data_IF_538705944835
#
_entry.id   IF_538705944835
#
_cell.length_a   1.000
_cell.length_b   1.000
_cell.length_c   1.000
_cell.angle_alpha   90.00
_cell.angle_beta   90.00
_cell.angle_gamma   90.00
#
_symmetry.space_group_name_H-M   'P 1'
#
loop_
_entity.id
_entity.type
_entity.pdbx_description
1 polymer ?
#
# COMPACT_ATOMS: atom_id res chain seq x y z
N UNK A 1 -6.48 6.93 17.51
CA UNK A 1 -6.53 7.33 16.34
C UNK A 1 -5.64 6.39 15.70
N UNK A 2 -6.36 6.87 14.07
CA UNK A 2 -5.47 5.92 13.15
C UNK A 2 -3.85 5.88 12.72
N UNK A 3 -2.94 5.21 12.75
CA UNK A 3 -1.59 5.00 12.50
C UNK A 3 -1.48 5.50 10.60
N UNK A 4 -0.30 6.53 10.48
CA UNK A 4 0.07 6.43 8.64
C UNK A 4 0.84 5.11 8.54
N UNK A 5 0.49 4.60 7.44
CA UNK A 5 0.99 3.26 7.03
C UNK A 5 2.31 3.55 6.62
N UNK A 6 2.80 4.42 6.55
CA UNK A 6 4.60 4.72 6.33
C UNK A 6 4.95 4.33 7.70
N UNK A 7 4.71 4.90 8.77
CA UNK A 7 5.15 4.85 10.07
C UNK A 7 4.78 3.32 10.40
N UNK A 8 3.54 2.78 10.67
CA UNK A 8 3.40 1.03 10.82
C UNK A 8 4.54 0.20 10.06
N UNK A 9 5.09 0.83 9.02
CA UNK A 9 6.17 0.53 7.95
C UNK A 9 7.51 0.35 8.59
N UNK A 10 7.64 1.26 8.79
CA UNK A 10 8.82 1.78 9.06
C UNK A 10 9.05 1.45 10.49
N UNK A 11 8.37 1.38 11.57
CA UNK A 11 8.13 0.34 13.00
C UNK A 11 9.02 -0.96 12.74
N UNK A 12 8.11 -1.45 11.65
CA UNK A 12 8.01 -2.43 11.15
C UNK A 12 9.42 -3.16 11.55
N UNK A 13 9.88 -2.47 9.88
CA UNK A 13 11.72 -2.05 9.49
C UNK A 13 12.40 -2.63 10.67
N UNK A 14 12.09 -1.39 11.82
CA UNK A 14 12.99 -1.46 12.62
C UNK A 14 13.25 -2.47 13.57
N UNK A 15 11.81 -3.46 13.94
CA UNK A 15 11.94 -4.59 14.94
C UNK A 15 12.69 -5.73 14.57
N UNK A 16 13.70 -5.83 15.23
CA UNK A 16 14.88 -6.99 14.94
C UNK A 16 14.07 -8.32 14.95
N UNK A 17 13.57 -9.15 15.79
CA UNK A 17 13.25 -10.26 15.61
C UNK A 17 11.50 -10.48 15.03
N UNK A 18 11.53 -11.59 14.28
CA UNK A 18 10.03 -12.25 13.59
C UNK A 18 9.32 -11.85 14.38
N UNK A 19 9.32 -11.96 15.94
CA UNK A 19 8.12 -11.63 16.94
C UNK A 19 7.70 -10.95 16.80
N UNK A 20 8.85 -9.69 17.23
CA UNK A 20 8.44 -8.46 17.64
C UNK A 20 7.63 -7.39 15.95
N UNK A 21 8.06 -7.91 15.09
CA UNK A 21 7.50 -7.74 13.53
C UNK A 21 5.75 -8.08 13.43
N UNK A 22 5.60 -9.62 14.09
CA UNK A 22 4.23 -9.91 13.98
C UNK A 22 3.70 -9.12 15.26
N UNK A 23 3.96 -9.06 16.18
CA UNK A 23 3.09 -8.03 17.40
C UNK A 23 3.00 -6.75 16.78
N UNK A 24 3.82 -6.23 15.90
CA UNK A 24 3.57 -5.12 15.33
C UNK A 24 2.56 -4.98 14.46
N UNK A 25 2.48 -5.54 13.64
CA UNK A 25 1.19 -6.15 12.05
C UNK A 25 -0.01 -6.27 13.12
N UNK A 26 0.17 -6.98 14.27
CA UNK A 26 -1.63 -7.32 14.80
C UNK A 26 -1.55 -5.90 15.57
N UNK A 27 -0.99 -5.30 16.36
CA UNK A 27 -0.60 -3.84 17.03
C UNK A 27 -1.46 -3.08 15.97
N UNK A 28 -1.25 -2.97 15.03
CA UNK A 28 -1.67 -2.11 13.99
C UNK A 28 -2.39 -2.34 12.84
N UNK A 29 -3.28 -3.88 13.28
CA UNK A 29 -4.20 -4.16 12.31
C UNK A 29 -5.20 -3.32 11.71
N UNK A 30 -5.33 -3.13 10.69
CA UNK A 30 -6.35 -2.62 10.19
C UNK A 30 -6.90 -2.87 8.56
N UNK A 31 -7.66 -2.84 8.16
CA UNK A 31 -8.10 -2.79 6.82
C UNK A 31 -7.28 -2.22 5.95
N UNK A 32 -6.78 -0.75 6.05
CA UNK A 32 -6.19 -0.52 5.17
C UNK A 32 -4.54 -1.00 5.05
N UNK A 33 -3.97 -1.79 6.15
CA UNK A 33 -2.95 -2.46 6.12
C UNK A 33 -3.14 -3.55 5.57
N UNK A 34 -3.94 -4.12 5.86
CA UNK A 34 -4.74 -5.89 5.17
C UNK A 34 -4.31 -5.93 4.00
N UNK A 35 -5.19 -4.72 3.60
CA UNK A 35 -5.32 -4.40 1.33
C UNK A 35 -3.72 -4.07 1.21
N UNK A 36 -3.07 -3.03 1.62
CA UNK A 36 -1.51 -2.98 1.61
C UNK A 36 -0.44 -4.50 1.36
N UNK A 37 -0.73 -4.99 2.78
CA UNK A 37 0.35 -6.46 2.51
C UNK A 37 -0.45 -6.95 1.63
N UNK A 38 -1.76 -7.42 1.15
CA UNK A 38 -2.34 -8.41 0.14
C UNK A 38 -1.90 -8.08 -1.09
N UNK A 39 -2.12 -6.58 -1.57
CA UNK A 39 -1.71 -5.83 -2.72
C UNK A 39 -0.36 -6.22 -2.61
N UNK A 40 0.41 -6.08 -1.68
CA UNK A 40 1.93 -6.24 -1.93
C UNK A 40 2.68 -7.95 -2.02
N UNK A 41 1.86 -8.77 -1.58
CA UNK A 41 2.66 -9.91 -1.50
C UNK A 41 1.61 -11.06 -2.19
N UNK A 42 0.39 -11.00 -2.27
CA UNK A 42 -0.26 -12.08 -2.92
C UNK A 42 0.21 -11.95 -4.57
N UNK A 43 0.25 -13.23 -4.76
CA UNK A 43 0.76 -13.75 -5.67
C UNK A 43 -0.17 -13.56 -7.18
N UNK A 44 -1.67 -13.48 -7.13
CA UNK A 44 -2.26 -13.32 -7.99
C UNK A 44 -3.06 -12.04 -8.21
N UNK A 45 -2.41 -11.13 -7.39
CA UNK A 45 -2.89 -9.37 -7.50
C UNK A 45 -1.42 -9.49 -8.73
N UNK A 46 -2.56 -8.89 -10.13
CA UNK A 46 -1.20 -8.27 -11.06
C UNK A 46 -1.91 -7.17 -11.07
N UNK A 47 -0.88 -5.88 -11.19
CA UNK A 47 -1.65 -4.28 -11.44
C UNK A 47 -1.75 -4.30 -13.15
N UNK A 48 -2.72 -3.50 -13.47
CA UNK A 48 -3.23 -3.05 -14.51
C UNK A 48 -2.37 -1.41 -14.93
N UNK A 49 -1.43 -1.04 -14.51
CA UNK A 49 -0.44 -0.36 -14.50
C UNK A 49 0.73 -0.32 -15.01
N UNK A 50 1.11 0.90 -15.89
CA UNK A 50 2.74 1.11 -16.31
C UNK A 50 3.53 0.63 -15.19
N UNK A 51 5.09 0.14 -15.23
CA UNK A 51 6.04 0.43 -13.66
C UNK A 51 6.06 1.68 -13.49
N UNK A 52 6.95 1.69 -12.44
CA UNK A 52 7.13 3.19 -12.43
C UNK A 52 6.88 4.17 -11.71
N UNK A 53 6.75 5.51 -11.52
CA UNK A 53 5.56 6.54 -10.90
C UNK A 53 5.76 7.56 -12.17
N UNK A 54 3.81 7.52 -12.42
CA UNK A 54 3.89 8.80 -13.35
C UNK A 54 4.71 9.91 -13.11
N UNK A 55 4.37 11.17 -13.75
CA UNK A 55 4.54 12.56 -13.66
C UNK A 55 3.51 12.73 -12.67
N UNK A 56 3.96 13.18 -11.15
CA UNK A 56 3.00 13.53 -10.48
C UNK A 56 3.13 14.98 -10.60
N UNK A 57 2.22 16.21 -10.75
CA UNK A 57 2.09 17.70 -10.99
C UNK A 57 2.28 18.48 -9.38
N UNK A 58 1.96 17.68 -8.37
CA UNK A 58 2.34 18.44 -6.84
C UNK A 58 1.18 18.51 -5.80
N UNK A 59 1.40 17.29 -4.48
CA UNK A 59 0.93 17.65 -3.64
C UNK A 59 0.93 19.14 -2.76
N UNK A 60 -0.47 19.23 -2.41
CA UNK A 60 -0.67 20.42 -2.17
C UNK A 60 -1.24 20.30 -0.91
N UNK A 61 -0.82 19.46 0.14
CA UNK A 61 -0.90 19.84 1.81
C UNK A 61 0.45 20.04 2.48
N UNK A 62 0.58 20.09 3.61
CA UNK A 62 1.60 19.58 4.70
C UNK A 62 2.63 19.14 4.42
N UNK A 63 3.67 18.58 4.18
CA UNK A 63 4.36 17.72 3.96
C UNK A 63 5.63 17.19 5.15
N UNK A 64 5.52 18.05 6.36
CA UNK A 64 5.81 17.72 7.54
C UNK A 64 4.92 17.44 8.57
N UNK A 65 3.71 16.55 8.16
CA UNK A 65 2.60 16.33 8.69
C UNK A 65 3.20 15.03 9.48
N UNK A 66 2.94 14.69 10.75
CA UNK A 66 3.76 13.31 11.35
C UNK A 66 3.13 12.27 11.16
N UNK A 67 2.15 12.08 11.24
CA UNK A 67 1.06 11.17 10.75
C UNK A 67 0.26 11.21 9.53
N UNK A 68 0.85 11.33 8.10
CA UNK A 68 -0.61 11.38 7.11
C UNK A 68 -1.13 10.06 7.07
N UNK A 69 -2.55 10.23 6.90
CA UNK A 69 -3.96 8.96 7.15
C UNK A 69 -4.36 8.90 5.72
N UNK A 70 -4.25 10.07 4.48
CA UNK A 70 -4.82 9.69 2.98
C UNK A 70 -5.09 8.63 2.83
N UNK A 71 -4.21 8.13 2.53
CA UNK A 71 -3.96 6.53 1.84
C UNK A 71 -5.27 5.83 2.74
N UNK A 72 -5.73 5.71 3.46
CA UNK A 72 -6.63 5.11 4.14
C UNK A 72 -7.75 5.37 3.54
N UNK A 73 -8.29 6.37 3.08
CA UNK A 73 -9.04 6.74 2.65
C UNK A 73 -9.68 6.42 0.94
N UNK A 74 -8.53 6.28 0.56
CA UNK A 74 -8.34 5.78 -0.90
C UNK A 74 -7.96 4.35 -0.92
N UNK A 75 -8.06 3.68 0.14
CA UNK A 75 -7.60 1.98 -0.33
C UNK A 75 -8.21 1.08 -0.76
N UNK A 76 -9.48 1.42 -0.73
CA UNK A 76 -10.73 1.02 -1.22
C UNK A 76 -10.76 1.02 -2.69
N UNK A 77 -10.33 2.10 -3.51
CA UNK A 77 -10.01 2.23 -5.06
C UNK A 77 -8.84 1.12 -5.45
N UNK A 78 -8.19 0.35 -4.81
CA UNK A 78 -7.42 -0.28 -5.11
C UNK A 78 -7.71 -1.53 -6.29
N UNK A 79 -8.50 -2.12 -5.87
CA UNK A 79 -9.50 -2.54 -6.89
C UNK A 79 -9.76 -2.53 -9.09
N UNK A 80 -9.63 -1.17 -8.50
CA UNK A 80 -9.70 -0.38 -10.11
C UNK A 80 -8.53 -0.91 -10.90
N UNK A 81 -7.70 -0.98 -10.04
CA UNK A 81 -6.20 -1.46 -10.53
C UNK A 81 -5.58 -2.13 -10.94
N UNK A 82 -6.53 -3.66 -10.75
CA UNK A 82 -6.09 -4.77 -10.53
C UNK A 82 -7.14 -5.88 -11.42
N UNK A 83 -6.27 -6.80 -12.11
CA UNK A 83 -6.22 -7.57 -13.11
C UNK A 83 -7.63 -8.38 -12.95
N UNK A 84 -8.25 -8.83 -13.14
CA UNK A 84 -9.81 -9.37 -13.02
C UNK A 84 -10.87 -8.87 -11.79
N UNK A 85 -10.29 -7.83 -11.20
CA UNK A 85 -11.05 -6.79 -10.34
C UNK A 85 -11.55 -5.69 -10.86
N UNK A 86 -10.97 -4.91 -11.82
CA UNK A 86 -11.04 -3.59 -12.30
C UNK A 86 -12.03 -3.75 -13.18
N UNK A 87 -12.98 -2.57 -13.34
CA UNK A 87 -14.54 -2.84 -13.93
C UNK A 87 -14.03 -3.41 -15.42
N UNK A 88 -14.32 -3.68 -16.20
CA UNK A 88 -14.20 -3.88 -17.82
C UNK A 88 -14.43 -2.62 -19.28
N UNK A 89 -15.22 -2.16 -18.50
CA UNK A 89 -15.46 -0.47 -18.99
C UNK A 89 -14.52 0.40 -18.69
N UNK A 90 -13.37 0.54 -17.69
CA UNK A 90 -12.58 0.93 -17.37
C UNK A 90 -11.02 1.31 -18.21
N UNK A 91 -11.02 2.21 -19.07
CA UNK A 91 -10.05 2.11 -20.36
C UNK A 91 -8.89 2.62 -19.88
N UNK A 92 -7.46 2.07 -20.12
CA UNK A 92 -5.99 2.26 -19.39
C UNK A 92 -5.80 4.11 -19.02
N UNK A 93 -6.29 5.03 -20.02
CA UNK A 93 -5.91 6.15 -19.69
C UNK A 93 -6.79 6.50 -18.77
N UNK A 94 -7.80 6.48 -18.96
CA UNK A 94 -8.78 6.33 -16.91
C UNK A 94 -8.18 6.24 -15.75
N UNK A 95 -7.88 5.07 -15.71
CA UNK A 95 -7.30 3.73 -14.79
C UNK A 95 -5.99 4.85 -15.08
N UNK A 96 -5.33 4.87 -15.39
CA UNK A 96 -3.87 5.73 -14.98
C UNK A 96 -4.36 7.04 -14.39
N UNK A 97 -4.91 7.87 -15.13
CA UNK A 97 -5.67 8.62 -14.29
C UNK A 97 -6.03 8.79 -13.02
N UNK A 98 -6.77 7.91 -12.81
CA UNK A 98 -7.70 7.73 -11.50
C UNK A 98 -6.24 7.48 -10.59
N UNK A 99 -5.25 6.73 -10.62
CA UNK A 99 -4.55 6.08 -10.07
C UNK A 99 -3.85 7.34 -9.59
N UNK A 100 -3.02 8.10 -11.08
CA UNK A 100 -2.36 9.87 -10.79
C UNK A 100 -3.35 10.77 -10.05
N UNK A 101 -4.59 10.98 -9.68
CA UNK A 101 -5.37 11.62 -9.06
C UNK A 101 -5.18 11.13 -7.63
N UNK A 102 -5.24 9.76 -7.00
CA UNK A 102 -4.99 8.91 -5.65
C UNK A 102 -3.74 9.80 -5.56
N UNK A 103 -2.32 9.67 -6.19
CA UNK A 103 -1.54 10.12 -5.63
C UNK A 103 -1.33 11.45 -5.29
N UNK A 104 -1.76 12.42 -6.13
CA UNK A 104 -1.82 13.78 -5.92
C UNK A 104 -2.36 13.79 -4.94
N UNK A 105 -3.66 13.46 -4.30
CA UNK A 105 -3.89 13.90 -3.06
C UNK A 105 -4.01 12.85 -1.89
N UNK A 106 -2.80 12.32 -1.64
CA UNK A 106 -1.75 11.59 -0.53
C UNK A 106 -0.77 12.05 -0.33
N UNK A 107 -0.40 12.01 1.26
CA UNK A 107 0.84 12.71 1.09
C UNK A 107 2.40 11.72 0.73
N UNK A 108 3.44 12.79 0.03
CA UNK A 108 4.66 12.00 -0.41
C UNK A 108 5.04 10.68 0.06
N UNK A 109 5.01 10.74 1.28
CA UNK A 109 5.58 9.48 2.07
C UNK A 109 4.50 8.08 1.92
N UNK A 110 3.16 8.41 1.52
CA UNK A 110 2.47 7.23 1.22
C UNK A 110 2.11 6.70 -0.59
N UNK A 111 2.22 8.17 -1.23
CA UNK A 111 3.14 7.65 -2.80
C UNK A 111 3.90 7.30 -2.69
N UNK A 112 5.21 6.93 -2.12
CA UNK A 112 6.54 5.91 -2.13
C UNK A 112 5.64 4.69 -1.79
N UNK A 113 5.15 4.53 -0.54
CA UNK A 113 4.76 3.01 -0.27
C UNK A 113 3.57 2.82 -1.78
N UNK A 114 3.12 3.57 -2.01
CA UNK A 114 1.78 2.92 -2.89
C UNK A 114 2.93 2.40 -3.97
N UNK A 115 3.70 3.48 -4.71
CA UNK A 115 4.23 2.79 -5.99
C UNK A 115 5.30 1.61 -5.46
N UNK A 116 5.92 1.38 -4.43
CA UNK A 116 6.52 -0.17 -4.17
C UNK A 116 5.32 -1.01 -4.29
N UNK A 117 4.37 -0.95 -3.40
CA UNK A 117 3.24 -1.86 -3.47
C UNK A 117 3.40 -2.36 -5.11
N UNK A 118 2.52 -1.48 -6.07
CA UNK A 118 2.09 -1.92 -6.98
C UNK A 118 3.17 -1.85 -8.23
N UNK A 119 4.52 -2.16 -8.03
CA UNK A 119 5.68 -2.23 -8.86
C UNK A 119 5.63 -4.06 -8.07
N UNK A 120 5.38 -4.10 -6.74
CA UNK A 120 5.35 -5.19 -6.35
C UNK A 120 7.19 -5.61 -5.66
N UNK A 121 7.93 -4.21 -5.09
CA UNK A 121 9.13 -4.00 -4.91
C UNK A 121 8.63 -3.49 -3.45
N UNK A 122 8.13 -3.58 -2.49
CA UNK A 122 7.93 -3.07 -1.05
C UNK A 122 9.52 -3.36 -0.02
N UNK A 123 10.10 -2.05 -0.05
CA UNK A 123 10.94 -1.92 1.04
C UNK A 123 10.94 -1.92 2.23
N UNK A 124 10.83 -2.91 2.68
CA UNK A 124 10.56 -3.35 4.41
C UNK A 124 10.77 -5.10 4.96
N UNK A 125 12.09 -3.99 5.70
CA UNK A 125 13.15 -4.91 6.31
C UNK A 125 12.82 -6.13 6.94
N UNK A 126 12.81 -7.53 6.30
CA UNK A 126 11.90 -8.73 7.33
C UNK A 126 10.70 -8.80 7.53
N UNK A 127 10.30 -7.98 6.08
CA UNK A 127 8.47 -8.01 6.19
C UNK A 127 8.45 -9.42 4.82
N UNK A 128 8.18 -10.53 4.74
CA UNK A 128 7.99 -11.35 3.89
C UNK A 128 6.53 -11.95 3.51
N UNK A 129 6.28 -12.83 2.61
CA UNK A 129 5.38 -13.78 2.53
C UNK A 129 4.96 -14.17 3.92
N UNK A 130 5.98 -15.15 3.76
CA UNK A 130 5.44 -16.31 5.09
C UNK A 130 5.13 -15.62 6.68
N UNK A 131 6.27 -13.95 6.80
CA UNK A 131 5.54 -13.65 7.88
C UNK A 131 4.19 -13.15 8.19
N UNK A 132 3.70 -12.25 6.99
CA UNK A 132 2.41 -12.26 6.53
C UNK A 132 1.45 -13.35 7.10
N UNK A 133 1.39 -14.15 5.80
CA UNK A 133 0.83 -15.86 5.77
C UNK A 133 0.87 -16.49 7.39
N UNK A 134 1.91 -16.34 7.79
CA UNK A 134 1.84 -16.84 9.63
C UNK A 134 0.99 -15.71 10.51
N UNK A 135 1.30 -14.27 10.48
CA UNK A 135 0.72 -13.70 11.27
C UNK A 135 -0.67 -13.42 10.69
N UNK A 136 -1.70 -13.69 9.22
CA UNK A 136 -2.84 -13.28 8.89
C UNK A 136 -2.90 -14.82 8.32
N UNK A 137 -3.59 -15.93 8.95
CA UNK A 137 -3.39 -16.77 7.47
C UNK A 137 -4.75 -17.05 6.37
N UNK A 138 -5.46 -16.33 6.59
CA UNK A 138 -6.29 -16.03 5.74
C UNK A 138 -5.65 -14.70 4.35
N UNK A 139 -5.30 -14.07 4.67
CA UNK A 139 -5.07 -12.86 3.76
C UNK A 139 -4.29 -13.28 2.67
N UNK A 140 -3.74 -14.51 2.36
CA UNK A 140 -2.80 -14.13 1.19
C UNK A 140 -3.77 -16.36 0.99
N UNK A 141 -2.99 -16.38 -0.22
CA UNK A 141 -3.44 -17.45 -0.74
C UNK A 141 -2.48 -18.70 -0.10
#
# INVERSE_FOLDING_TARGET
MTTSLPRVFSEIAAARTKKQKKELLLKHDCFALQQILKAAFDPNIKFLLPPGAPPIVKYQGDTNEPNPTYLHFHIRKLYLFVEGQSPKNLTNMKREKAFTDILEGIHPSEVELLLQVKDKKLKCRGLTFNLVKETFPNLLP
#
